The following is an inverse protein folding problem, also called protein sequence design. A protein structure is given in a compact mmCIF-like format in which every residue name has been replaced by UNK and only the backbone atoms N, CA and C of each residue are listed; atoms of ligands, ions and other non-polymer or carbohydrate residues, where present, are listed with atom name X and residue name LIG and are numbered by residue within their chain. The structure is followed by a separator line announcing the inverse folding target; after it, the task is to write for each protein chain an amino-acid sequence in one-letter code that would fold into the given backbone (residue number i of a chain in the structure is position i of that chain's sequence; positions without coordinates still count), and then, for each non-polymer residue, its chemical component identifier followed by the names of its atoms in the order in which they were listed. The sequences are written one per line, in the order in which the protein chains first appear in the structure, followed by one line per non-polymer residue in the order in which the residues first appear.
data_IF_130563915949
#
_entry.id   IF_130563915949
#
_cell.length_a   1.000
_cell.length_b   1.000
_cell.length_c   1.000
_cell.angle_alpha   90.00
_cell.angle_beta   90.00
_cell.angle_gamma   90.00
#
_symmetry.space_group_name_H-M   'P 1'
#
loop_
_entity.id
_entity.type
_entity.pdbx_description
1 polymer ?
#
# COMPACT_ATOMS: atom_id res chain seq x y z
N UNK A 1 -28.54 8.82 4.11
CA UNK A 1 -28.36 8.46 3.26
C UNK A 1 -26.69 8.41 2.00
N UNK A 2 -26.45 7.31 1.37
CA UNK A 2 -26.03 7.56 0.30
C UNK A 2 -26.39 7.88 -0.53
N UNK A 3 -26.32 9.58 -1.68
CA UNK A 3 -27.36 9.58 -2.29
C UNK A 3 -26.67 9.24 -4.00
N UNK A 4 -27.75 7.90 -3.44
CA UNK A 4 -27.62 7.01 -4.89
C UNK A 4 -28.29 7.69 -6.12
N UNK A 5 -29.07 8.63 -6.02
CA UNK A 5 -29.87 9.14 -6.87
C UNK A 5 -28.94 10.76 -7.30
N UNK A 6 -28.12 10.18 -7.84
CA UNK A 6 -27.34 11.63 -8.26
C UNK A 6 -28.05 12.16 -9.52
N UNK A 7 -27.82 13.29 -9.67
CA UNK A 7 -28.65 13.90 -10.83
C UNK A 7 -28.72 13.47 -12.06
N UNK A 8 -29.93 13.63 -13.03
CA UNK A 8 -30.15 12.76 -14.30
C UNK A 8 -28.70 13.08 -15.31
N UNK A 9 -27.38 12.52 -14.99
CA UNK A 9 -26.67 12.19 -15.65
C UNK A 9 -26.73 10.93 -16.39
N UNK A 10 -27.10 11.32 -18.03
CA UNK A 10 -26.78 10.21 -18.99
C UNK A 10 -25.42 9.64 -19.17
N UNK A 11 -25.29 8.77 -19.01
CA UNK A 11 -24.30 7.93 -19.23
C UNK A 11 -24.49 7.14 -20.87
N UNK A 12 -23.61 7.07 -21.88
CA UNK A 12 -23.31 6.37 -23.10
C UNK A 12 -22.87 5.11 -22.26
N UNK A 13 -23.79 3.91 -22.58
CA UNK A 13 -23.50 2.29 -22.71
C UNK A 13 -22.94 2.25 -23.51
N UNK A 14 -21.88 0.91 -23.19
CA UNK A 14 -21.09 -0.14 -24.44
C UNK A 14 -22.07 -1.60 -24.34
N UNK A 15 -21.51 -2.67 -25.24
CA UNK A 15 -21.67 -3.79 -25.36
C UNK A 15 -21.20 -4.79 -24.23
N UNK A 16 -20.34 -3.68 -23.61
CA UNK A 16 -20.00 -4.96 -22.68
C UNK A 16 -20.32 -4.80 -21.29
N UNK A 17 -21.44 -3.81 -20.89
CA UNK A 17 -22.28 -3.47 -20.19
C UNK A 17 -23.90 -3.83 -19.94
N UNK A 18 -24.64 -4.26 -18.78
CA UNK A 18 -26.03 -5.00 -18.78
C UNK A 18 -26.19 -4.12 -18.02
N UNK A 19 -27.47 -3.58 -18.34
CA UNK A 19 -28.62 -2.90 -17.89
C UNK A 19 -29.71 -3.19 -17.00
N UNK A 20 -29.97 -3.13 -15.80
CA UNK A 20 -30.71 -4.26 -15.33
C UNK A 20 -31.87 -3.34 -14.96
N UNK A 21 -33.11 -3.67 -15.56
CA UNK A 21 -34.23 -2.65 -14.95
C UNK A 21 -35.16 -3.64 -14.19
N UNK A 22 -35.36 -2.88 -13.10
CA UNK A 22 -36.49 -3.54 -11.94
C UNK A 22 -37.92 -3.24 -12.32
N UNK A 23 -38.16 -4.95 -12.75
CA UNK A 23 -39.59 -5.05 -13.02
C UNK A 23 -40.87 -4.40 -12.32
N UNK A 24 -40.73 -5.19 -10.77
CA UNK A 24 -41.32 -4.53 -9.77
C UNK A 24 -40.11 -4.17 -8.49
N UNK A 25 -40.73 -2.94 -8.06
CA UNK A 25 -40.03 -1.85 -6.89
C UNK A 25 -41.02 -2.45 -5.73
N UNK A 26 -42.18 -3.24 -5.51
CA UNK A 26 -42.78 -4.00 -4.30
C UNK A 26 -41.79 -5.15 -4.30
N UNK A 27 -41.30 -5.60 -5.13
CA UNK A 27 -40.83 -7.15 -5.02
C UNK A 27 -39.15 -6.89 -4.26
N UNK A 28 -38.72 -6.07 -4.89
CA UNK A 28 -36.82 -6.09 -4.95
C UNK A 28 -36.39 -4.64 -4.99
N UNK A 29 -35.73 -4.47 -3.84
CA UNK A 29 -35.20 -3.14 -3.29
C UNK A 29 -33.67 -2.80 -4.34
N UNK A 30 -33.54 -2.03 -5.39
CA UNK A 30 -32.47 -1.88 -6.52
C UNK A 30 -31.16 -1.81 -5.47
N UNK A 31 -31.18 -1.12 -4.06
CA UNK A 31 -29.59 -1.02 -3.60
C UNK A 31 -29.64 -2.55 -2.84
N UNK A 32 -30.56 -3.48 -2.48
CA UNK A 32 -30.18 -4.55 -1.97
C UNK A 32 -29.69 -5.30 -3.03
N UNK A 33 -30.53 -5.06 -4.50
CA UNK A 33 -29.92 -5.78 -5.54
C UNK A 33 -28.43 -5.99 -6.10
N UNK A 34 -27.83 -4.53 -5.88
CA UNK A 34 -26.59 -4.13 -6.30
C UNK A 34 -25.35 -5.13 -5.20
N UNK A 35 -25.57 -4.66 -4.03
CA UNK A 35 -24.95 -5.71 -2.88
C UNK A 35 -24.96 -7.22 -3.17
N UNK A 36 -26.25 -7.76 -3.84
CA UNK A 36 -26.23 -9.42 -4.37
C UNK A 36 -25.75 -9.50 -5.45
N UNK A 37 -25.66 -8.60 -6.46
CA UNK A 37 -24.39 -8.88 -7.78
C UNK A 37 -23.23 -8.11 -7.26
N UNK A 38 -22.59 -7.62 -5.98
CA UNK A 38 -21.23 -7.24 -5.93
C UNK A 38 -21.19 -8.44 -4.40
N UNK A 39 -21.73 -9.46 -4.30
CA UNK A 39 -21.48 -10.40 -3.59
C UNK A 39 -20.58 -11.85 -4.44
N UNK A 40 -19.89 -12.37 -3.46
CA UNK A 40 -18.36 -13.16 -3.51
C UNK A 40 -19.27 -14.69 -4.41
N UNK A 41 -20.56 -15.01 -3.51
CA UNK A 41 -21.28 -16.09 -4.13
C UNK A 41 -21.76 -15.93 -5.49
N UNK A 42 -22.70 -14.42 -5.59
CA UNK A 42 -22.84 -14.18 -7.41
C UNK A 42 -22.45 -13.70 -8.31
N UNK A 43 -21.21 -13.09 -8.19
CA UNK A 43 -19.79 -12.91 -9.03
C UNK A 43 -19.24 -14.67 -9.19
N UNK A 44 -18.97 -15.26 -8.61
CA UNK A 44 -18.62 -16.71 -8.99
C UNK A 44 -19.51 -17.53 -9.36
N UNK A 45 -21.01 -17.70 -9.49
CA UNK A 45 -22.14 -18.13 -9.97
C UNK A 45 -21.52 -17.57 -11.41
N UNK A 46 -21.81 -16.29 -11.44
CA UNK A 46 -21.66 -15.96 -13.16
C UNK A 46 -20.23 -16.00 -13.47
N UNK A 47 -19.24 -15.85 -12.99
CA UNK A 47 -17.93 -16.45 -13.66
C UNK A 47 -17.40 -18.07 -14.07
N UNK A 48 -18.22 -18.19 -13.19
CA UNK A 48 -18.25 -20.36 -13.26
C UNK A 48 -19.56 -20.38 -14.58
N UNK A 49 -20.42 -19.98 -14.85
CA UNK A 49 -21.72 -19.92 -16.10
C UNK A 49 -20.96 -19.31 -16.97
N UNK A 50 -20.06 -18.31 -17.31
CA UNK A 50 -19.46 -17.33 -18.55
C UNK A 50 -18.28 -18.23 -19.66
N UNK A 51 -19.30 -17.89 -20.94
CA UNK A 51 -18.44 -18.35 -22.22
C UNK A 51 -17.28 -18.18 -22.48
N UNK A 52 -15.92 -19.09 -22.70
CA UNK A 52 -14.72 -18.70 -23.44
C UNK A 52 -13.71 -18.81 -22.27
N UNK A 53 -12.25 -19.25 -22.72
CA UNK A 53 -10.84 -19.08 -22.40
C UNK A 53 -10.05 -18.48 -21.80
N UNK A 54 -10.25 -17.54 -22.90
CA UNK A 54 -9.43 -16.15 -22.60
C UNK A 54 -10.34 -15.30 -21.91
N UNK A 55 -11.21 -14.69 -22.28
CA UNK A 55 -12.22 -13.70 -22.27
C UNK A 55 -13.56 -14.34 -22.21
N UNK A 56 -14.18 -14.48 -20.76
CA UNK A 56 -15.27 -14.76 -20.22
C UNK A 56 -16.33 -14.07 -20.76
N UNK A 57 -17.39 -14.49 -21.64
CA UNK A 57 -18.65 -13.77 -22.10
C UNK A 57 -19.76 -14.27 -21.02
N UNK A 58 -20.68 -13.67 -20.36
CA UNK A 58 -22.01 -13.85 -19.82
C UNK A 58 -22.92 -13.35 -20.64
N UNK A 59 -24.39 -14.38 -20.93
CA UNK A 59 -25.29 -13.58 -21.41
C UNK A 59 -26.52 -13.14 -20.66
N UNK A 60 -27.10 -11.94 -21.15
CA UNK A 60 -28.34 -11.24 -20.30
C UNK A 60 -29.64 -12.80 -19.03
N UNK A 61 -29.27 -13.51 -20.22
CA UNK A 61 -30.55 -14.90 -19.76
C UNK A 61 -29.64 -15.27 -18.53
N UNK A 62 -28.10 -15.75 -18.86
CA UNK A 62 -28.02 -16.40 -17.46
C UNK A 62 -27.74 -15.72 -16.17
N UNK A 63 -27.41 -14.50 -16.92
CA UNK A 63 -27.81 -13.61 -15.30
C UNK A 63 -29.23 -13.52 -14.31
N UNK A 64 -30.31 -13.66 -16.19
CA UNK A 64 -31.82 -13.93 -14.97
C UNK A 64 -31.95 -15.05 -14.51
N UNK A 65 -30.85 -16.05 -14.66
CA UNK A 65 -31.40 -17.65 -13.98
C UNK A 65 -30.59 -17.76 -12.64
N UNK A 66 -30.11 -16.80 -12.45
CA UNK A 66 -29.41 -17.23 -11.38
C UNK A 66 -30.42 -16.64 -10.09
N UNK A 67 -30.25 -17.83 -9.12
CA UNK A 67 -31.26 -18.07 -7.87
C UNK A 67 -30.98 -16.91 -6.80
N UNK A 68 -31.24 -16.37 -6.11
CA UNK A 68 -31.26 -15.53 -5.14
C UNK A 68 -31.94 -15.59 -3.61
N UNK A 69 -31.87 -15.17 -2.56
CA UNK A 69 -32.39 -15.31 -1.68
C UNK A 69 -33.04 -13.73 -1.64
N UNK A 70 -34.50 -13.77 -1.52
CA UNK A 70 -35.25 -12.18 -1.49
C UNK A 70 -36.12 -12.58 0.19
N UNK A 71 -35.52 -11.61 1.17
CA UNK A 71 -36.12 -11.46 2.25
C UNK A 71 -36.93 -10.79 1.96
N UNK A 72 -38.15 -10.30 2.64
CA UNK A 72 -39.01 -9.01 2.96
C UNK A 72 -38.48 -7.68 2.50
N UNK A 73 -39.40 -6.82 1.32
CA UNK A 73 -38.88 -5.74 1.18
C UNK A 73 -38.37 -4.71 2.35
N UNK A 74 -38.81 -5.09 3.72
CA UNK A 74 -38.57 -3.72 4.60
C UNK A 74 -36.75 -4.63 5.12
N UNK A 75 -36.86 -5.54 5.14
CA UNK A 75 -35.40 -6.01 5.66
C UNK A 75 -34.25 -5.85 4.39
N UNK A 76 -34.83 -5.90 2.98
CA UNK A 76 -33.41 -5.94 1.93
C UNK A 76 -33.53 -4.67 2.24
N UNK A 77 -34.12 -3.06 2.30
CA UNK A 77 -33.75 -2.12 2.62
C UNK A 77 -32.85 -1.56 3.75
N UNK A 78 -32.79 -2.15 4.90
CA UNK A 78 -32.16 -2.65 6.09
C UNK A 78 -30.89 -2.91 5.92
N UNK A 79 -30.77 -4.28 5.25
CA UNK A 79 -29.38 -4.83 4.47
C UNK A 79 -28.46 -3.79 3.55
N UNK A 80 -29.09 -3.22 2.45
CA UNK A 80 -28.81 -2.30 1.79
C UNK A 80 -28.21 -1.04 2.93
N UNK A 81 -29.26 -0.29 3.71
CA UNK A 81 -28.60 0.49 4.21
C UNK A 81 -27.13 0.11 5.16
N UNK A 82 -26.97 -0.61 6.00
CA UNK A 82 -25.91 -1.36 6.83
C UNK A 82 -24.88 -1.21 6.04
N UNK A 83 -25.37 -2.09 4.42
CA UNK A 83 -23.99 -1.86 3.83
C UNK A 83 -23.61 -0.82 2.79
N UNK A 84 -23.96 0.32 2.90
CA UNK A 84 -23.75 1.33 2.30
C UNK A 84 -23.60 2.11 3.69
N UNK A 85 -23.13 1.64 4.55
CA UNK A 85 -22.66 2.45 5.71
C UNK A 85 -21.65 1.99 6.02
N UNK A 86 -21.11 0.85 5.21
CA UNK A 86 -19.88 0.28 5.31
C UNK A 86 -19.33 0.78 4.00
N UNK A 87 -19.55 1.25 2.96
CA UNK A 87 -18.94 1.65 1.73
C UNK A 87 -18.46 3.51 1.90
N UNK A 88 -19.33 3.81 2.65
CA UNK A 88 -19.15 5.44 2.89
C UNK A 88 -18.10 5.40 4.49
N UNK A 89 -17.80 4.40 5.01
CA UNK A 89 -17.14 4.28 6.18
C UNK A 89 -15.53 4.27 5.26
N UNK A 90 -15.54 3.02 4.61
CA UNK A 90 -14.28 2.90 3.63
C UNK A 90 -13.98 3.85 2.39
N UNK A 91 -14.54 4.55 1.81
CA UNK A 91 -14.81 5.69 1.24
C UNK A 91 -13.89 6.88 2.20
N UNK A 92 -14.30 7.26 3.09
CA UNK A 92 -13.85 8.25 4.05
C UNK A 92 -12.29 7.63 4.33
N UNK A 93 -12.78 6.83 4.70
CA UNK A 93 -10.86 6.24 5.29
C UNK A 93 -10.12 6.01 4.40
N UNK A 94 -10.16 5.81 2.67
CA UNK A 94 -9.28 6.10 1.68
C UNK A 94 -9.29 7.42 1.19
N UNK A 95 -10.46 8.30 1.51
CA UNK A 95 -10.18 9.81 1.52
C UNK A 95 -9.18 10.41 2.53
N UNK A 96 -9.22 9.65 3.36
CA UNK A 96 -8.84 10.30 4.79
C UNK A 96 -6.92 9.84 4.77
N UNK A 97 -6.78 8.44 4.12
CA UNK A 97 -5.42 8.17 3.84
C UNK A 97 -4.87 8.96 2.52
N UNK A 98 -5.88 9.22 1.43
CA UNK A 98 -4.89 10.26 0.46
C UNK A 98 -4.26 11.45 1.20
N UNK A 99 -5.18 12.32 1.90
CA UNK A 99 -5.29 13.53 2.33
C UNK A 99 -3.99 13.35 3.25
N UNK A 100 -4.09 12.42 4.19
CA UNK A 100 -2.44 12.34 5.16
C UNK A 100 -1.09 12.27 4.26
N UNK A 101 -1.03 11.55 3.38
CA UNK A 101 -0.31 11.36 2.67
C UNK A 101 0.04 12.63 1.37
N UNK A 102 -1.03 13.11 1.43
CA UNK A 102 -0.35 14.36 0.91
C UNK A 102 0.13 15.57 1.80
N UNK A 103 -0.52 15.32 3.23
CA UNK A 103 -0.01 16.47 4.14
C UNK A 103 1.30 16.18 4.70
N UNK A 104 1.65 15.03 4.37
CA UNK A 104 3.48 13.75 4.55
C UNK A 104 4.14 14.54 3.71
N UNK A 105 3.71 14.58 2.24
CA UNK A 105 4.55 15.30 1.40
C UNK A 105 4.83 16.60 1.23
N UNK A 106 3.74 17.59 1.64
CA UNK A 106 4.03 18.74 1.93
C UNK A 106 5.03 18.89 3.15
N UNK A 107 4.89 18.24 4.41
CA UNK A 107 5.92 18.55 5.41
C UNK A 107 7.41 17.62 4.90
N UNK A 108 7.65 16.94 4.61
CA UNK A 108 8.77 16.66 3.80
C UNK A 108 9.20 17.62 3.05
N UNK A 109 8.65 17.98 2.01
CA UNK A 109 9.24 19.35 1.19
C UNK A 109 9.60 20.65 2.15
N UNK A 110 8.48 20.88 2.97
CA UNK A 110 8.79 21.82 3.96
C UNK A 110 10.16 21.85 4.67
N UNK A 111 9.99 20.65 5.49
CA UNK A 111 11.32 20.40 6.65
C UNK A 111 12.51 19.47 5.93
N UNK A 112 12.18 19.51 4.85
CA UNK A 112 13.79 18.25 4.27
C UNK A 112 14.23 19.62 3.41
N UNK A 113 13.65 20.61 3.01
CA UNK A 113 14.65 21.54 2.00
C UNK A 113 14.64 22.78 2.80
N UNK A 114 14.50 22.83 3.73
CA UNK A 114 14.99 24.33 4.87
C UNK A 114 13.75 25.39 5.06
N UNK A 115 12.80 24.82 3.69
CA UNK A 115 11.71 26.39 3.64
C UNK A 115 10.82 26.58 4.92
N UNK A 116 10.84 25.64 5.81
CA UNK A 116 10.62 25.45 7.44
C UNK A 116 10.95 24.87 8.26
N UNK A 117 11.13 25.53 9.28
CA UNK A 117 12.11 24.93 10.62
C UNK A 117 11.75 24.84 11.94
N UNK A 118 11.82 24.38 13.18
CA UNK A 118 11.11 24.36 14.17
C UNK A 118 11.56 26.20 14.93
N UNK A 119 11.22 27.13 15.36
CA UNK A 119 11.54 27.75 15.81
C UNK A 119 12.77 28.23 16.57
N UNK A 120 12.91 26.58 17.53
CA UNK A 120 13.89 26.69 18.55
C UNK A 120 15.52 26.73 17.63
N UNK A 121 15.17 26.17 16.04
CA UNK A 121 16.40 26.20 15.32
C UNK A 121 15.88 26.91 14.22
N UNK A 122 15.65 27.66 14.35
CA UNK A 122 15.81 29.21 13.49
C UNK A 122 17.25 29.97 13.99
N UNK A 123 17.95 30.35 12.55
CA UNK A 123 19.09 30.60 12.56
C UNK A 123 20.26 29.77 12.85
N UNK A 124 19.95 28.63 13.07
CA UNK A 124 20.67 27.80 13.16
C UNK A 124 21.86 27.50 11.92
N UNK A 125 23.03 26.78 11.74
CA UNK A 125 23.60 26.62 10.70
C UNK A 125 22.94 25.57 10.57
N UNK A 126 23.47 25.15 8.80
CA UNK A 126 22.85 24.18 7.93
C UNK A 126 23.71 24.11 7.08
N UNK A 127 24.86 23.06 6.99
CA UNK A 127 25.60 23.12 5.50
C UNK A 127 24.70 21.95 4.16
N UNK A 128 25.88 21.78 3.61
CA UNK A 128 25.66 20.85 2.38
C UNK A 128 26.63 19.80 2.74
N UNK A 129 26.30 18.23 2.65
CA UNK A 129 27.34 17.39 3.02
C UNK A 129 27.06 16.47 1.97
N UNK A 130 28.27 15.79 0.89
CA UNK A 130 27.81 14.40 0.23
C UNK A 130 27.96 13.17 1.26
N UNK A 131 27.06 11.94 0.87
CA UNK A 131 27.23 10.94 1.44
C UNK A 131 28.37 10.52 1.91
N UNK A 132 29.12 10.49 0.78
CA UNK A 132 30.64 9.84 0.84
C UNK A 132 31.48 10.36 2.14
N UNK A 133 30.80 11.64 2.48
CA UNK A 133 31.58 12.75 3.42
C UNK A 133 31.03 12.00 4.93
N UNK A 134 29.84 11.61 5.08
CA UNK A 134 29.37 11.16 6.38
C UNK A 134 28.95 9.24 6.50
N UNK A 135 29.66 8.54 4.99
CA UNK A 135 28.49 7.30 5.47
C UNK A 135 30.11 6.57 4.71
N UNK A 136 30.14 5.18 4.89
CA UNK A 136 30.68 4.48 4.20
C UNK A 136 29.52 3.73 3.38
N UNK A 137 29.61 3.28 1.82
CA UNK A 137 28.37 2.72 1.08
C UNK A 137 28.88 2.00 0.10
N UNK A 138 28.49 0.54 0.74
CA UNK A 138 29.28 -0.28 0.63
C UNK A 138 27.69 -1.16 -0.11
N UNK A 139 28.10 -1.16 -1.65
CA UNK A 139 27.28 -2.32 -3.13
C UNK A 139 27.14 -3.73 -2.12
N UNK A 140 26.12 -4.23 -2.10
CA UNK A 140 25.39 -5.72 -1.97
C UNK A 140 26.46 -6.70 -2.96
N UNK A 141 26.40 -8.02 -2.69
CA UNK A 141 27.07 -9.14 -3.21
C UNK A 141 26.26 -10.43 -3.34
N UNK A 142 26.23 -10.63 -4.38
CA UNK A 142 25.46 -12.15 -4.65
C UNK A 142 26.58 -13.20 -5.35
N UNK A 143 26.31 -14.45 -4.62
CA UNK A 143 27.16 -15.37 -4.77
C UNK A 143 26.86 -16.10 -6.32
N UNK A 144 27.78 -16.32 -7.22
CA UNK A 144 27.61 -16.81 -8.46
C UNK A 144 28.32 -18.42 -8.76
N UNK A 145 27.77 -19.00 -9.29
CA UNK A 145 26.47 -18.03 -10.72
C UNK A 145 25.28 -17.83 -9.89
N UNK A 146 24.67 -16.96 -9.72
CA UNK A 146 23.34 -16.90 -8.95
C UNK A 146 22.39 -17.94 -8.77
N UNK A 147 21.98 -18.89 -9.91
CA UNK A 147 21.11 -19.25 -10.00
C UNK A 147 21.36 -21.05 -9.37
N UNK A 148 22.44 -21.20 -8.67
CA UNK A 148 23.41 -22.16 -7.97
C UNK A 148 22.01 -22.55 -7.36
N UNK A 149 21.27 -24.04 -6.91
CA UNK A 149 20.61 -24.22 -5.90
C UNK A 149 21.58 -24.17 -4.69
N UNK A 150 22.81 -24.70 -4.26
CA UNK A 150 23.48 -24.56 -3.20
C UNK A 150 23.68 -23.40 -2.70
N UNK A 151 23.01 -22.16 -3.29
CA UNK A 151 22.85 -20.84 -2.48
C UNK A 151 22.03 -20.90 -1.37
N UNK A 152 20.96 -21.55 -1.63
CA UNK A 152 19.61 -21.18 -0.99
C UNK A 152 19.44 -22.09 -0.45
N UNK A 153 18.61 -21.96 0.43
CA UNK A 153 18.21 -22.75 2.08
C UNK A 153 16.83 -22.52 2.22
N UNK A 154 16.32 -22.90 2.82
CA UNK A 154 14.56 -22.84 3.56
C UNK A 154 14.20 -22.28 4.40
N UNK A 155 15.66 -22.24 5.37
CA UNK A 155 15.48 -21.12 6.56
C UNK A 155 17.07 -20.54 6.61
N UNK A 156 17.20 -19.45 7.41
CA UNK A 156 18.23 -18.63 8.19
C UNK A 156 18.18 -17.17 7.43
N UNK A 157 19.31 -16.60 7.08
CA UNK A 157 19.79 -15.37 6.87
C UNK A 157 18.75 -15.28 5.63
N UNK A 158 17.75 -14.57 5.41
CA UNK A 158 17.50 -13.59 3.91
C UNK A 158 18.12 -13.10 3.33
N UNK A 159 17.97 -13.17 2.27
CA UNK A 159 18.03 -12.73 0.62
C UNK A 159 17.46 -11.29 -0.09
N UNK A 160 17.62 -10.40 0.46
CA UNK A 160 16.85 -9.33 0.04
C UNK A 160 17.22 -8.90 -1.45
N UNK A 161 15.93 -8.96 -1.67
CA UNK A 161 15.56 -8.59 -3.52
C UNK A 161 14.27 -7.36 -3.76
N UNK A 162 14.25 -6.84 -4.53
CA UNK A 162 13.45 -5.75 -4.74
C UNK A 162 11.85 -5.54 -4.61
N UNK A 163 11.50 -7.25 -4.94
CA UNK A 163 10.12 -7.74 -4.42
C UNK A 163 9.85 -7.40 -3.04
N UNK A 164 11.01 -7.81 -2.53
CA UNK A 164 10.98 -7.43 -0.79
C UNK A 164 10.64 -6.53 -0.33
N UNK A 165 11.72 -5.47 -0.75
CA UNK A 165 11.35 -4.19 -0.18
C UNK A 165 10.32 -3.13 -0.45
N UNK A 166 9.70 -3.95 -1.72
CA UNK A 166 8.27 -2.89 -2.39
C UNK A 166 7.51 -3.92 -1.92
N UNK A 167 7.47 -4.89 -0.82
CA UNK A 167 6.25 -5.32 0.06
C UNK A 167 6.35 -4.74 1.14
N UNK A 168 7.53 -4.07 1.54
CA UNK A 168 7.50 -3.58 2.67
C UNK A 168 7.38 -2.24 3.27
N UNK A 169 7.02 -2.14 4.50
CA UNK A 169 6.97 -0.18 4.43
C UNK A 169 8.44 0.57 4.98
N UNK A 170 8.49 0.67 6.21
CA UNK A 170 9.85 1.34 6.70
C UNK A 170 11.03 0.53 7.05
N UNK A 171 10.39 -0.46 7.48
CA UNK A 171 11.09 -2.04 8.00
C UNK A 171 10.64 -3.15 7.01
N UNK A 172 11.97 -4.23 6.42
CA UNK A 172 12.06 -5.22 6.00
C UNK A 172 11.92 -5.97 6.91
N UNK A 173 10.96 -6.72 7.29
CA UNK A 173 10.72 -8.10 8.36
C UNK A 173 10.56 -9.04 7.84
N UNK A 174 10.71 -9.54 6.56
CA UNK A 174 10.51 -10.56 5.98
C UNK A 174 11.08 -10.68 4.12
N UNK A 175 11.65 -11.81 4.02
CA UNK A 175 12.84 -12.18 2.46
C UNK A 175 11.58 -13.69 2.03
N UNK A 176 11.68 -13.66 0.74
CA UNK A 176 10.99 -14.40 0.35
C UNK A 176 12.01 -15.72 0.01
N UNK A 177 13.52 -15.56 0.12
CA UNK A 177 14.64 -16.39 0.22
C UNK A 177 15.17 -16.46 1.02
N UNK A 178 16.20 -17.34 1.63
CA UNK A 178 17.17 -17.66 2.18
C UNK A 178 18.30 -18.14 1.60
N UNK A 179 19.58 -17.46 2.25
CA UNK A 179 21.25 -17.84 1.71
C UNK A 179 21.66 -19.30 2.38
N UNK A 180 22.16 -19.81 2.01
CA UNK A 180 23.32 -21.20 3.00
C UNK A 180 24.32 -20.41 3.40
N UNK A 181 24.83 -21.30 4.44
CA UNK A 181 25.93 -20.45 5.03
C UNK A 181 27.03 -20.21 4.41
N UNK A 182 27.60 -21.20 3.19
CA UNK A 182 28.24 -20.60 1.76
C UNK A 182 27.90 -19.39 1.56
N UNK A 183 26.42 -19.28 0.86
CA UNK A 183 26.13 -18.15 0.38
C UNK A 183 26.54 -16.49 1.14
N UNK A 184 26.02 -17.22 2.29
CA UNK A 184 26.31 -15.98 3.52
C UNK A 184 28.13 -15.26 3.28
N UNK A 185 28.82 -16.14 3.35
CA UNK A 185 30.27 -15.75 3.13
C UNK A 185 30.74 -15.12 2.24
N UNK A 186 29.52 -15.25 0.85
CA UNK A 186 30.12 -14.72 -0.47
C UNK A 186 29.12 -13.65 -0.11
N UNK A 187 28.57 -13.09 0.20
CA UNK A 187 27.28 -11.58 0.28
C UNK A 187 27.85 -11.03 1.25
N UNK A 188 27.16 -9.93 1.05
CA UNK A 188 27.05 -8.51 1.87
C UNK A 188 26.26 -9.06 3.16
N UNK A 189 26.33 -8.92 4.24
CA UNK A 189 25.53 -9.13 5.59
C UNK A 189 24.97 -7.53 6.22
N UNK A 190 24.04 -7.67 6.12
CA UNK A 190 23.19 -6.52 7.10
C UNK A 190 22.05 -6.95 8.25
N UNK A 191 22.16 -6.36 9.09
CA UNK A 191 21.74 -6.64 10.61
C UNK A 191 20.50 -5.60 10.74
N UNK A 192 19.60 -6.40 11.70
CA UNK A 192 18.74 -5.18 12.63
C UNK A 192 19.01 -3.89 12.68
N UNK A 193 18.56 -2.99 12.12
CA UNK A 193 18.85 -1.77 12.17
C UNK A 193 19.89 -0.94 11.25
N UNK A 194 20.68 -1.76 10.01
CA UNK A 194 20.90 -1.15 9.21
C UNK A 194 20.33 -0.45 7.85
N UNK A 195 20.79 0.58 7.49
CA UNK A 195 20.28 1.01 6.26
C UNK A 195 20.88 1.01 5.08
N UNK A 196 19.25 -0.05 4.12
CA UNK A 196 19.91 -0.06 3.27
C UNK A 196 18.83 0.47 1.57
N UNK A 197 19.34 0.81 0.40
CA UNK A 197 18.52 1.42 -0.52
C UNK A 197 18.56 0.54 -2.00
N UNK A 198 17.48 0.33 -2.46
CA UNK A 198 18.05 -0.01 -4.07
C UNK A 198 18.50 0.94 -4.93
N UNK A 199 19.23 0.40 -5.57
CA UNK A 199 20.14 1.18 -6.99
C UNK A 199 19.77 0.21 -8.34
N UNK A 200 19.01 -0.40 -8.60
CA UNK A 200 18.77 -1.58 -9.55
C UNK A 200 17.19 -1.73 -9.78
N UNK A 201 16.34 -1.81 -11.29
CA UNK A 201 15.21 -1.79 -11.11
C UNK A 201 14.20 -1.00 -10.87
N UNK A 202 14.21 -0.77 -9.14
CA UNK A 202 13.09 0.27 -8.83
C UNK A 202 14.34 1.34 -7.89
N UNK A 203 14.69 1.93 -8.61
CA UNK A 203 15.85 2.63 -8.06
C UNK A 203 15.03 3.73 -6.45
N UNK A 204 16.20 3.77 -5.37
CA UNK A 204 16.10 5.13 -4.68
C UNK A 204 15.09 4.48 -3.28
N UNK A 205 14.60 3.08 -3.26
CA UNK A 205 13.85 2.72 -2.28
C UNK A 205 14.86 2.47 -0.87
N UNK A 206 14.63 3.62 0.36
CA UNK A 206 15.61 3.16 1.51
C UNK A 206 14.25 2.02 2.52
N UNK A 207 15.30 0.87 2.79
CA UNK A 207 14.36 0.17 4.16
C UNK A 207 15.65 0.24 5.54
N UNK A 208 14.80 0.19 6.76
CA UNK A 208 15.65 -0.14 7.87
C UNK A 208 15.51 -1.74 7.65
N UNK A 209 16.28 -2.55 8.10
CA UNK A 209 16.40 -3.73 8.23
C UNK A 209 16.20 -4.61 9.58
N UNK A 210 14.58 -5.09 9.45
CA UNK A 210 14.67 -5.68 10.79
C UNK A 210 14.68 -7.05 11.34
N UNK A 211 15.70 -7.71 10.18
CA UNK A 211 16.00 -9.31 10.11
C UNK A 211 17.41 -9.33 9.32
N UNK A 212 18.35 -10.17 10.25
CA UNK A 212 19.36 -10.77 9.62
C UNK A 212 18.90 -10.90 8.30
N UNK A 213 19.99 -10.16 7.62
CA UNK A 213 19.69 -10.74 5.77
C UNK A 213 21.32 -10.32 4.92
N UNK A 214 21.19 -10.91 3.82
CA UNK A 214 22.09 -10.54 2.94
C UNK A 214 21.77 -9.79 1.91
N UNK A 215 22.14 -8.62 1.22
CA UNK A 215 21.52 -7.93 0.18
C UNK A 215 22.08 -7.94 -1.00
N UNK A 216 21.23 -7.79 -2.15
CA UNK A 216 21.65 -8.75 -3.68
C UNK A 216 22.42 -7.37 -4.19
N UNK A 217 22.87 -7.60 -5.19
CA UNK A 217 23.86 -6.38 -6.08
C UNK A 217 23.22 -5.58 -6.10
N UNK A 218 21.88 -5.35 -6.59
CA UNK A 218 20.76 -4.05 -6.71
C UNK A 218 20.80 -3.49 -5.58
N UNK A 219 21.51 -3.58 -4.34
CA UNK A 219 21.64 -2.21 -3.21
C UNK A 219 22.84 -2.26 -2.59
N UNK A 220 22.62 -1.00 -1.52
CA UNK A 220 24.07 -0.28 -0.73
C UNK A 220 23.09 -0.39 0.43
N UNK A 221 23.98 -0.84 1.23
CA UNK A 221 24.55 -0.60 2.58
C UNK A 221 24.97 0.73 3.46
N UNK A 222 24.16 1.51 3.90
CA UNK A 222 25.03 2.67 4.59
C UNK A 222 25.63 2.36 6.15
N UNK A 223 26.85 2.83 6.32
CA UNK A 223 27.49 2.55 7.88
C UNK A 223 28.44 4.25 8.31
N UNK A 224 28.44 4.07 9.57
CA UNK A 224 29.21 5.00 9.95
C UNK A 224 28.57 6.44 10.13
N UNK A 225 27.86 6.88 9.82
CA UNK A 225 27.32 8.15 9.79
C UNK A 225 26.27 8.41 10.91
N UNK A 226 25.86 7.82 11.75
CA UNK A 226 24.93 7.67 13.21
C UNK A 226 25.78 9.17 13.97
N UNK A 227 27.06 8.67 13.92
CA UNK A 227 27.27 10.32 14.54
C UNK A 227 27.08 12.08 14.02
N UNK A 228 26.41 12.03 12.73
CA UNK A 228 26.49 13.26 11.98
C UNK A 228 25.06 13.48 11.34
N UNK A 229 24.24 11.85 10.62
CA UNK A 229 23.25 12.03 10.14
C UNK A 229 22.79 10.99 11.37
N UNK A 230 21.03 11.72 11.75
CA UNK A 230 19.69 10.54 12.13
C UNK A 230 19.38 9.59 10.98
N UNK A 231 19.51 8.42 11.24
CA UNK A 231 18.94 7.42 10.72
C UNK A 231 17.81 7.73 9.83
N UNK A 232 17.01 7.97 10.56
CA UNK A 232 15.34 8.12 10.34
C UNK A 232 15.19 9.23 9.33
N UNK A 233 16.29 10.37 9.97
CA UNK A 233 16.66 11.26 8.89
C UNK A 233 16.86 11.23 7.79
N UNK A 234 18.05 10.17 7.44
CA UNK A 234 18.71 10.18 6.56
C UNK A 234 17.80 8.89 5.14
N UNK A 235 16.92 8.00 5.71
CA UNK A 235 15.35 7.14 5.68
C UNK A 235 14.73 8.72 5.37
N UNK A 236 14.00 8.96 5.55
CA UNK A 236 13.15 10.38 4.88
C UNK A 236 13.62 11.10 3.94
N UNK A 237 15.05 11.67 4.29
CA UNK A 237 15.64 12.60 3.12
C UNK A 237 15.74 11.27 1.71
N UNK A 238 15.96 9.91 1.82
CA UNK A 238 16.40 9.45 0.85
C UNK A 238 15.08 9.05 -0.28
N UNK A 239 14.06 8.94 0.84
CA UNK A 239 12.59 8.52 0.12
C UNK A 239 11.97 10.18 -0.67
N UNK A 240 12.29 11.22 0.29
CA UNK A 240 11.98 12.62 -0.67
C UNK A 240 12.68 12.67 -1.92
N UNK A 241 14.08 11.88 -2.27
CA UNK A 241 14.88 12.69 -3.59
C UNK A 241 14.20 11.48 -4.55
N UNK A 242 14.11 9.98 -4.09
CA UNK A 242 14.08 8.90 -4.67
C UNK A 242 13.42 9.01 -6.06
N UNK A 243 12.60 9.93 -6.45
CA UNK A 243 12.30 10.55 -7.57
C UNK A 243 13.47 11.28 -8.25
N UNK A 244 14.19 11.63 -8.01
CA UNK A 244 15.14 12.75 -8.64
C UNK A 244 16.51 11.85 -9.31
N UNK A 245 17.00 11.09 -7.66
CA UNK A 245 17.47 9.83 -7.79
C UNK A 245 17.06 9.07 -9.34
N UNK A 246 15.87 8.36 -9.30
CA UNK A 246 15.92 7.78 -10.52
C UNK A 246 15.69 8.04 -11.60
N UNK A 247 15.49 9.67 -11.95
CA UNK A 247 15.53 10.18 -13.33
C UNK A 247 16.89 10.57 -13.32
N UNK A 248 18.04 10.26 -12.50
CA UNK A 248 19.73 10.39 -13.05
C UNK A 248 20.29 9.11 -13.50
N UNK A 249 19.89 8.42 -13.97
CA UNK A 249 19.87 7.20 -14.85
C UNK A 249 19.92 7.49 -15.77
N UNK A 250 21.21 6.55 -16.96
CA UNK A 250 21.17 7.18 -18.65
C UNK A 250 19.63 7.28 -19.40
N UNK A 251 19.48 7.60 -20.35
CA UNK A 251 18.27 7.72 -21.07
C UNK A 251 18.60 5.81 -21.65
N UNK A 252 17.54 5.14 -21.93
CA UNK A 252 17.64 3.78 -23.05
C UNK A 252 18.28 2.71 -22.39
N UNK A 253 18.31 2.72 -21.42
CA UNK A 253 19.49 1.12 -20.27
C UNK A 253 18.46 1.32 -19.41
N UNK A 254 18.28 -0.01 -19.09
CA UNK A 254 18.07 -0.24 -16.96
C UNK A 254 18.94 0.39 -16.13
N UNK A 255 17.87 1.66 -15.88
CA UNK A 255 18.66 2.93 -14.77
C UNK A 255 19.35 1.60 -13.65
N UNK A 256 20.53 2.09 -13.81
CA UNK A 256 21.50 1.46 -12.38
C UNK A 256 22.03 2.91 -11.69
N UNK A 257 22.11 2.52 -10.80
CA UNK A 257 22.95 3.81 -10.22
C UNK A 257 24.26 2.87 -9.35
N UNK A 258 25.24 3.55 -9.48
CA UNK A 258 26.77 2.95 -8.45
C UNK A 258 26.87 3.88 -7.35
N UNK A 259 27.84 2.89 -6.57
CA UNK A 259 28.19 3.77 -5.48
C UNK A 259 28.48 5.11 -5.39
N UNK A 260 29.14 5.66 -6.88
CA UNK A 260 30.15 6.86 -6.67
C UNK A 260 28.79 7.99 -6.66
N UNK A 261 27.32 7.29 -7.35
CA UNK A 261 26.35 8.09 -7.70
C UNK A 261 25.58 8.28 -6.23
N UNK A 262 25.31 8.04 -5.52
CA UNK A 262 24.82 7.65 -4.35
C UNK A 262 26.08 8.08 -3.62
N UNK A 263 27.29 8.22 -3.63
CA UNK A 263 28.26 8.83 -2.68
C UNK A 263 27.85 10.57 -2.89
N UNK A 264 27.64 10.64 -3.84
CA UNK A 264 27.57 12.36 -4.58
C UNK A 264 26.03 12.93 -4.19
N UNK A 265 25.40 12.37 -4.02
CA UNK A 265 23.95 13.08 -3.29
C UNK A 265 24.14 13.76 -1.84
N UNK A 266 23.98 14.96 -2.19
CA UNK A 266 24.13 16.13 -1.49
C UNK A 266 22.98 15.55 -0.44
N UNK A 267 23.31 15.81 0.84
CA UNK A 267 22.95 15.70 2.10
C UNK A 267 22.17 17.30 3.26
N UNK A 268 21.06 17.85 3.34
CA UNK A 268 21.32 18.69 4.36
C UNK A 268 21.49 18.37 5.82
N UNK A 269 22.73 18.93 6.24
CA UNK A 269 23.42 18.48 7.39
C UNK A 269 22.90 19.43 8.50
N UNK A 270 21.61 19.33 9.35
CA UNK A 270 21.12 19.67 10.59
C UNK A 270 21.41 19.74 11.29
N UNK A 271 21.47 20.38 12.55
CA UNK A 271 22.05 19.54 14.05
C UNK A 271 21.44 18.54 14.32
N UNK A 272 22.15 17.14 15.03
CA UNK A 272 21.54 16.22 15.26
C UNK A 272 20.46 16.26 15.79
N UNK A 273 19.70 17.04 16.85
CA UNK A 273 18.52 17.40 17.15
C UNK A 273 17.37 17.60 16.11
N UNK A 274 17.28 18.39 15.36
CA UNK A 274 17.24 18.85 14.37
C UNK A 274 16.40 18.12 13.84
N UNK A 275 17.55 17.14 13.16
CA UNK A 275 17.31 15.69 12.52
C UNK A 275 16.69 15.05 13.27
N UNK A 276 16.74 14.86 13.98
CA UNK A 276 15.67 13.74 15.40
C UNK A 276 14.57 14.27 15.21
N UNK A 277 13.87 15.37 15.48
CA UNK A 277 12.78 16.48 15.23
C UNK A 277 12.16 15.90 14.11
N UNK A 278 12.99 16.65 12.98
CA UNK A 278 12.10 16.14 11.93
C UNK A 278 11.71 14.91 11.36
N UNK A 279 12.67 13.92 11.93
CA UNK A 279 12.44 12.07 11.78
C UNK A 279 11.50 11.88 12.30
N UNK A 280 11.49 11.94 13.67
CA UNK A 280 9.79 11.91 14.69
C UNK A 280 8.89 12.21 14.41
N UNK A 281 8.76 13.10 13.51
CA UNK A 281 7.32 14.29 12.51
C UNK A 281 7.15 13.64 11.84
N UNK A 282 7.71 13.17 10.68
CA UNK A 282 8.04 12.32 9.67
C UNK A 282 7.29 10.82 10.09
N UNK A 283 8.18 9.98 10.69
CA UNK A 283 7.59 8.84 11.25
C UNK A 283 6.80 8.74 12.07
N UNK A 284 6.19 9.67 12.73
CA UNK A 284 4.65 9.57 12.89
C UNK A 284 3.37 9.80 12.46
N UNK A 285 4.18 10.31 10.81
CA UNK A 285 2.77 10.58 9.91
C UNK A 285 2.91 9.18 9.32
N UNK A 286 3.80 8.99 8.93
CA UNK A 286 3.67 7.24 8.67
C UNK A 286 3.68 6.03 9.71
N UNK A 287 3.15 6.44 10.79
CA UNK A 287 2.75 5.25 11.63
C UNK A 287 1.11 5.98 11.89
N UNK A 288 0.58 6.89 11.92
CA UNK A 288 -0.79 7.26 11.51
C UNK A 288 -1.12 6.36 10.16
N UNK A 289 -0.48 7.09 9.23
CA UNK A 289 -1.06 6.38 7.86
C UNK A 289 -0.77 4.61 7.77
N UNK A 290 -0.36 4.04 7.82
CA UNK A 290 -0.35 2.91 8.24
C UNK A 290 -1.45 2.02 9.39
N UNK A 291 -1.65 2.69 10.02
CA UNK A 291 -2.92 2.18 11.37
C UNK A 291 -3.92 2.37 10.33
N UNK A 292 -3.82 3.47 9.65
CA UNK A 292 -5.41 4.12 8.80
C UNK A 292 -5.87 3.04 7.58
N UNK A 293 -4.43 2.39 7.02
CA UNK A 293 -4.58 1.33 5.85
C UNK A 293 -4.79 0.24 6.76
N UNK A 294 -4.63 -0.82 7.74
CA UNK A 294 -4.44 -1.54 8.38
C UNK A 294 -6.52 -1.49 9.08
N UNK A 295 -6.91 -0.24 9.64
CA UNK A 295 -8.02 -0.17 9.99
C UNK A 295 -8.76 -0.39 8.29
N UNK A 296 -8.51 0.07 7.49
CA UNK A 296 -9.19 0.29 5.65
C UNK A 296 -9.09 -1.31 5.39
N UNK A 297 -7.98 -2.08 5.86
CA UNK A 297 -8.25 -3.65 5.58
C UNK A 297 -9.53 -3.83 6.23
N UNK A 298 -9.36 -4.03 7.45
CA UNK A 298 -10.09 -4.63 8.32
C UNK A 298 -11.35 -4.22 8.00
N UNK A 299 -11.87 -2.72 7.78
CA UNK A 299 -13.17 -2.82 7.70
C UNK A 299 -13.65 -3.30 6.01
N UNK A 300 -12.75 -3.69 5.32
CA UNK A 300 -12.52 -4.23 4.04
C UNK A 300 -13.46 -5.61 4.26
N UNK A 301 -12.77 -5.98 5.09
CA UNK A 301 -12.57 -7.55 5.52
C UNK A 301 -13.99 -7.97 6.41
N UNK A 302 -14.38 -7.01 7.06
CA UNK A 302 -15.59 -7.01 8.09
C UNK A 302 -17.08 -6.88 7.10
N UNK A 303 -16.85 -5.58 6.23
CA UNK A 303 -17.90 -6.25 5.34
C UNK A 303 -18.21 -7.02 4.27
N UNK A 304 -17.17 -7.85 3.66
CA UNK A 304 -17.27 -8.77 3.21
C UNK A 304 -17.86 -10.03 3.92
N UNK A 305 -17.24 -10.21 5.74
CA UNK A 305 -18.29 -11.03 6.25
C UNK A 305 -19.52 -10.75 6.54
N UNK A 306 -19.70 -9.67 6.53
CA UNK A 306 -21.33 -9.20 6.73
C UNK A 306 -22.10 -9.56 5.58
N UNK A 307 -21.50 -8.66 4.15
CA UNK A 307 -22.11 -9.54 3.12
C UNK A 307 -22.62 -11.08 2.66
N UNK A 308 -21.39 -11.36 3.40
CA UNK A 308 -21.70 -13.07 3.63
C UNK A 308 -22.71 -13.12 4.30
N UNK A 309 -22.94 -13.04 5.45
CA UNK A 309 -23.81 -13.07 6.29
C UNK A 309 -25.66 -13.08 6.38
N UNK A 310 -25.89 -11.79 5.55
CA UNK A 310 -27.08 -10.59 5.47
C UNK A 310 -27.63 -10.95 4.25
N UNK A 311 -26.55 -11.36 3.01
CA UNK A 311 -27.11 -11.70 1.66
C UNK A 311 -27.51 -13.29 1.40
N UNK A 312 -27.23 -13.74 2.59
CA UNK A 312 -27.43 -15.58 2.30
C UNK A 312 -28.55 -15.71 3.33
N UNK A 313 -28.95 -15.10 3.70
CA UNK A 313 -30.09 -15.02 5.35
C UNK A 313 -29.41 -15.87 6.35
N UNK A 314 -28.01 -15.77 6.17
CA UNK A 314 -27.53 -16.63 7.51
C UNK A 314 -27.53 -15.65 8.82
N UNK A 315 -27.83 -14.48 8.67
CA UNK A 315 -28.47 -13.71 9.50
C UNK A 315 -29.47 -12.54 9.28
N UNK A 316 -30.37 -12.70 10.14
CA UNK A 316 -31.46 -11.80 9.64
C UNK A 316 -31.72 -10.54 10.04
N UNK A 317 -31.82 -9.50 9.74
CA UNK A 317 -32.33 -7.87 10.41
C UNK A 317 -33.40 -7.61 11.03
N UNK A 318 -33.09 -7.38 11.99
CA UNK A 318 -34.40 -6.91 13.14
C UNK A 318 -34.83 -5.40 12.14
N UNK A 319 -36.14 -5.69 11.78
CA UNK A 319 -37.26 -4.84 11.23
C UNK A 319 -37.91 -4.32 12.25
N UNK A 320 -37.48 -2.70 12.80
CA UNK A 320 -38.17 -2.31 13.59
C UNK A 320 -39.67 -2.22 12.78
N UNK A 321 -40.99 -2.88 13.55
CA UNK A 321 -41.80 -2.58 12.89
C UNK A 321 -42.47 -0.86 13.09
N UNK A 322 -42.72 -0.19 11.99
CA UNK A 322 -43.47 0.96 11.80
C UNK A 322 -44.42 1.37 13.06
N UNK A 323 -44.51 2.16 13.95
CA UNK A 323 -45.62 2.61 14.89
C UNK A 323 -46.75 2.84 14.09
N UNK A 324 -47.40 1.93 13.65
CA UNK A 324 -48.73 2.51 13.35
C UNK A 324 -49.43 3.70 14.10
N UNK A 325 -49.18 5.04 13.34
CA UNK A 325 -50.18 5.78 13.77
C UNK A 325 -51.47 5.38 14.17
N UNK A 326 -52.33 4.96 15.45
CA UNK A 326 -53.78 4.65 15.65
C UNK A 326 -54.14 6.11 15.36
N UNK A 327 -55.15 5.48 14.32
CA UNK A 327 -56.10 6.91 13.20
C UNK A 327 -56.75 7.05 14.84
#
# INVERSE_FOLDING_TARGET
MQNWDAPDKKYLHNQRLGLIKIKNSRIICKYFLYFVFNSWLIRTSVSATASGTKVKHTSPQKICDLIIPIPPLPEQRKIADILSTWDKAIALLEQLITAKRKLKQGLMQQLLTRKKRFKEFEGSECSIVKLSEVATIRRGASPRPIQDPKWFAETGRGWVRIKDVTASNTYLTQTSQYLSNLAVEKSVKVDPGDLIMSICATIGIPRIVGIPACIHDGFVVFRGFEKQIDKFFLYHYINFISSRISDSGQPGTQKNINTTIVGNIEVPKFSLEEQQKIASTLSAADAEISNLEKQLAAYKQQKRGLMQQLLTGKKRVKIDEPQMQKV
#
